data_IF_266250298137
#
_entry.id   IF_266250298137
#
_cell.length_a   1.000
_cell.length_b   1.000
_cell.length_c   1.000
_cell.angle_alpha   90.00
_cell.angle_beta   90.00
_cell.angle_gamma   90.00
#
_symmetry.space_group_name_H-M   'P 1'
#
loop_
_entity.id
_entity.type
_entity.pdbx_description
1 polymer ?
#
# COMPACT_ATOMS: atom_id res chain seq x y z
N UNK A 1 -28.07 -69.71 21.91
CA UNK A 1 -29.35 -69.63 22.51
C UNK A 1 -29.15 -68.49 23.71
N UNK A 2 -28.37 -67.27 22.55
CA UNK A 2 -28.21 -66.36 23.75
C UNK A 2 -28.42 -64.57 22.53
N UNK A 3 -29.26 -64.26 22.50
CA UNK A 3 -29.51 -63.15 21.68
C UNK A 3 -31.01 -63.15 21.63
N UNK A 4 -31.69 -61.71 22.72
CA UNK A 4 -32.69 -61.30 23.18
C UNK A 4 -33.21 -60.92 24.31
N UNK A 5 -31.73 -60.09 24.90
CA UNK A 5 -32.26 -59.27 26.09
C UNK A 5 -30.91 -58.21 25.77
N UNK A 6 -31.90 -57.37 25.10
CA UNK A 6 -30.88 -55.67 24.87
C UNK A 6 -31.80 -54.99 23.95
N UNK A 7 -33.05 -55.09 24.18
CA UNK A 7 -33.44 -54.21 22.86
C UNK A 7 -34.74 -53.36 24.24
N UNK A 8 -34.44 -53.33 25.23
CA UNK A 8 -35.47 -53.13 25.93
C UNK A 8 -35.45 -51.67 27.04
N UNK A 9 -34.24 -51.37 26.86
CA UNK A 9 -33.52 -50.07 27.89
C UNK A 9 -33.00 -48.99 27.60
N UNK A 10 -33.22 -48.69 26.12
CA UNK A 10 -32.74 -47.33 25.01
C UNK A 10 -33.96 -46.42 24.90
N UNK A 11 -34.84 -46.83 25.78
CA UNK A 11 -36.64 -45.87 24.95
C UNK A 11 -36.95 -44.68 26.21
N UNK A 12 -36.06 -44.92 27.53
CA UNK A 12 -36.57 -44.27 28.21
C UNK A 12 -35.89 -42.80 28.90
N UNK A 13 -34.90 -42.73 28.09
CA UNK A 13 -34.01 -41.39 28.41
C UNK A 13 -33.68 -40.13 27.01
N UNK A 14 -34.82 -40.37 26.45
CA UNK A 14 -35.09 -38.83 25.52
C UNK A 14 -36.30 -37.87 26.29
N UNK A 15 -36.30 -38.07 27.16
CA UNK A 15 -37.73 -37.33 27.82
C UNK A 15 -37.85 -36.30 28.44
N UNK A 16 -36.46 -35.83 29.37
CA UNK A 16 -36.31 -34.45 30.33
C UNK A 16 -34.70 -33.74 29.91
N UNK A 17 -34.94 -33.39 28.83
CA UNK A 17 -33.42 -32.51 28.25
C UNK A 17 -34.17 -31.36 27.15
N UNK A 18 -35.32 -31.46 27.09
CA UNK A 18 -36.18 -30.25 26.28
C UNK A 18 -36.57 -28.97 26.90
N UNK A 19 -35.26 -28.32 27.59
CA UNK A 19 -35.33 -26.61 27.45
C UNK A 19 -33.95 -26.16 28.05
N UNK A 20 -32.81 -26.64 26.88
CA UNK A 20 -31.87 -25.47 27.29
C UNK A 20 -32.04 -24.94 25.54
N UNK A 21 -32.85 -23.25 25.82
CA UNK A 21 -32.91 -22.82 24.48
C UNK A 21 -31.62 -22.45 24.40
N UNK A 22 -31.30 -23.16 23.08
CA UNK A 22 -29.82 -23.29 22.32
C UNK A 22 -30.38 -21.87 21.67
N UNK A 23 -30.18 -20.69 22.42
CA UNK A 23 -29.59 -19.57 21.38
C UNK A 23 -29.02 -20.03 20.43
N UNK A 24 -29.74 -19.91 18.88
CA UNK A 24 -29.20 -19.71 17.63
C UNK A 24 -28.71 -18.12 17.82
N UNK A 25 -27.39 -18.20 17.79
CA UNK A 25 -26.21 -16.99 17.20
C UNK A 25 -26.79 -17.34 15.68
N UNK A 26 -28.18 -17.13 15.30
CA UNK A 26 -28.59 -16.31 13.69
C UNK A 26 -27.43 -14.95 13.95
N UNK A 27 -26.76 -15.95 12.71
CA UNK A 27 -25.84 -14.19 12.03
C UNK A 27 -27.11 -13.34 11.73
N UNK A 28 -26.36 -12.15 13.29
CA UNK A 28 -27.50 -10.99 12.97
C UNK A 28 -27.24 -10.28 11.50
N UNK A 29 -27.93 -9.81 10.82
CA UNK A 29 -27.39 -9.67 9.75
C UNK A 29 -26.50 -8.51 9.86
N UNK A 30 -25.70 -8.18 9.91
CA UNK A 30 -24.71 -7.15 9.80
C UNK A 30 -25.16 -5.76 8.68
N UNK A 31 -25.15 -4.49 9.66
CA UNK A 31 -25.83 -3.37 9.30
C UNK A 31 -24.63 -3.27 8.50
N UNK A 32 -23.85 -2.76 8.91
CA UNK A 32 -22.44 -2.99 8.14
C UNK A 32 -21.52 -4.22 7.70
N UNK A 33 -21.06 -3.66 6.52
CA UNK A 33 -19.94 -4.81 5.73
C UNK A 33 -18.73 -4.39 5.26
N UNK A 34 -17.95 -3.98 5.86
CA UNK A 34 -16.60 -3.57 4.54
C UNK A 34 -15.89 -4.41 4.44
N UNK A 35 -15.61 -3.98 3.45
CA UNK A 35 -14.45 -5.04 2.36
C UNK A 35 -13.34 -4.60 2.33
N UNK A 36 -12.03 -4.48 3.45
CA UNK A 36 -11.21 -4.13 3.11
C UNK A 36 -9.70 -4.41 2.54
N UNK A 37 -9.29 -3.58 1.21
CA UNK A 37 -8.23 -3.77 0.80
C UNK A 37 -6.96 -3.96 1.13
N UNK A 38 -6.62 -3.83 2.65
CA UNK A 38 -5.25 -4.38 3.35
C UNK A 38 -4.87 -5.24 3.84
N UNK A 39 -4.20 -5.81 3.66
CA UNK A 39 -4.14 -7.46 4.45
C UNK A 39 -3.27 -7.15 5.55
N UNK A 40 -2.47 -6.46 5.56
CA UNK A 40 -1.51 -6.14 6.75
C UNK A 40 -2.70 -5.07 7.92
N UNK A 41 -3.86 -4.58 7.49
CA UNK A 41 -4.58 -4.07 8.35
C UNK A 41 -5.67 -5.08 8.79
N UNK A 42 -6.13 -6.35 8.78
CA UNK A 42 -6.80 -7.35 8.89
C UNK A 42 -7.00 -7.66 10.44
N UNK A 43 -5.97 -8.10 10.96
CA UNK A 43 -6.45 -8.16 12.24
C UNK A 43 -6.96 -6.94 13.49
N UNK A 44 -6.79 -5.95 13.15
CA UNK A 44 -6.32 -4.72 13.44
C UNK A 44 -8.16 -3.89 13.55
N UNK A 45 -8.66 -4.39 11.93
CA UNK A 45 -9.67 -4.09 11.75
C UNK A 45 -10.96 -5.02 12.17
N UNK A 46 -10.88 -6.35 12.26
CA UNK A 46 -11.20 -7.09 13.31
C UNK A 46 -11.22 -6.50 14.96
N UNK A 47 -10.33 -5.85 15.45
CA UNK A 47 -10.99 -5.72 16.80
C UNK A 47 -11.56 -4.50 16.48
N UNK A 48 -11.15 -3.44 16.06
CA UNK A 48 -12.01 -2.27 16.11
C UNK A 48 -13.76 -2.70 15.28
N UNK A 49 -13.76 -3.24 14.61
CA UNK A 49 -15.00 -3.94 14.47
C UNK A 49 -15.90 -4.35 15.67
N UNK A 50 -14.93 -5.00 16.78
CA UNK A 50 -15.71 -5.46 18.40
C UNK A 50 -16.01 -4.54 18.90
N UNK A 51 -14.93 -3.57 19.10
CA UNK A 51 -15.09 -1.94 19.28
C UNK A 51 -16.08 -1.52 19.24
N UNK A 52 -16.42 -1.51 17.82
CA UNK A 52 -17.65 -0.83 17.27
C UNK A 52 -19.20 -1.12 18.24
N UNK A 53 -19.35 -2.35 18.18
CA UNK A 53 -20.12 -3.23 18.32
C UNK A 53 -20.50 -3.13 20.13
N UNK A 54 -19.06 -2.97 20.81
CA UNK A 54 -19.10 -3.07 22.16
C UNK A 54 -19.73 -1.36 22.73
N UNK A 55 -19.46 -0.44 21.85
CA UNK A 55 -19.78 1.00 22.17
C UNK A 55 -21.19 1.67 21.66
N UNK A 56 -21.48 0.74 20.76
CA UNK A 56 -22.75 1.59 19.88
C UNK A 56 -23.86 0.21 19.75
N UNK A 57 -23.80 -1.44 20.38
CA UNK A 57 -24.52 -1.98 19.77
C UNK A 57 -24.79 -2.60 18.33
N UNK A 58 -23.87 -2.02 17.48
CA UNK A 58 -23.82 -2.14 15.73
C UNK A 58 -22.92 -3.43 15.40
N UNK A 59 -23.25 -4.48 14.90
CA UNK A 59 -22.34 -5.05 14.49
C UNK A 59 -21.85 -4.99 12.90
N UNK A 60 -20.54 -4.92 12.88
CA UNK A 60 -19.53 -4.73 11.42
C UNK A 60 -19.27 -5.67 11.16
N UNK A 61 -19.19 -6.62 9.95
CA UNK A 61 -18.62 -7.41 9.36
C UNK A 61 -17.40 -6.94 8.55
N UNK A 62 -16.18 -7.89 8.82
CA UNK A 62 -15.19 -7.01 8.38
C UNK A 62 -14.53 -8.43 7.33
N UNK A 63 -13.95 -8.46 6.06
CA UNK A 63 -13.92 -9.07 4.79
C UNK A 63 -12.45 -8.69 4.16
N UNK A 64 -11.14 -9.01 4.81
CA UNK A 64 -9.95 -8.85 4.38
C UNK A 64 -9.72 -9.45 2.88
N UNK A 65 -9.23 -8.94 1.58
CA UNK A 65 -9.41 -9.76 0.42
C UNK A 65 -7.56 -9.86 0.44
N UNK A 66 -7.58 -11.08 0.00
CA UNK A 66 -6.30 -11.36 0.09
C UNK A 66 -5.23 -10.41 -1.15
N UNK A 67 -3.73 -10.68 -0.92
CA UNK A 67 -3.06 -9.36 -1.78
C UNK A 67 -3.30 -9.93 -3.12
N UNK A 68 -3.31 -8.60 -3.96
CA UNK A 68 -3.35 -8.36 -5.35
C UNK A 68 -4.47 -9.35 -5.60
N UNK A 69 -5.55 -9.45 -4.96
CA UNK A 69 -7.47 -9.86 -5.23
C UNK A 69 -8.43 -9.06 -4.80
N UNK A 70 -8.53 -8.15 -4.38
CA UNK A 70 -9.38 -7.38 -3.90
C UNK A 70 -10.28 -6.97 -5.14
N UNK A 71 -9.99 -6.60 -6.28
CA UNK A 71 -10.65 -6.19 -7.59
C UNK A 71 -11.50 -7.61 -8.14
N UNK A 72 -11.05 -8.87 -7.74
CA UNK A 72 -11.91 -9.76 -8.27
C UNK A 72 -12.86 -10.15 -6.95
N UNK A 73 -12.41 -9.89 -5.23
CA UNK A 73 -12.99 -10.39 -4.57
C UNK A 73 -14.36 -9.14 -4.54
N UNK A 74 -14.13 -7.78 -4.66
CA UNK A 74 -14.89 -6.66 -4.32
C UNK A 74 -16.10 -7.43 -6.10
N UNK A 75 -15.51 -7.89 -7.23
CA UNK A 75 -16.54 -8.07 -8.17
C UNK A 75 -17.40 -9.11 -7.64
N UNK A 76 -16.90 -10.38 -7.31
CA UNK A 76 -17.63 -11.63 -6.25
C UNK A 76 -18.35 -11.10 -5.49
N UNK A 77 -17.88 -10.03 -4.80
CA UNK A 77 -19.05 -9.36 -3.24
C UNK A 77 -19.85 -8.99 -3.63
N UNK A 78 -20.13 -8.22 -4.23
CA UNK A 78 -20.79 -6.40 -4.81
C UNK A 78 -21.84 -7.07 -5.15
N UNK A 79 -22.13 -8.15 -5.93
CA UNK A 79 -23.54 -8.79 -6.45
C UNK A 79 -24.13 -9.56 -5.73
N UNK A 80 -23.60 -10.09 -4.70
CA UNK A 80 -24.64 -10.83 -3.61
C UNK A 80 -25.51 -9.89 -2.92
N UNK A 81 -26.69 -10.56 -2.21
CA UNK A 81 -27.43 -10.07 -1.72
C UNK A 81 -27.06 -9.30 -0.37
N UNK A 82 -25.52 -10.07 0.66
CA UNK A 82 -25.61 -9.41 1.33
C UNK A 82 -24.18 -8.58 1.02
N UNK A 83 -24.16 -7.90 0.35
CA UNK A 83 -23.27 -6.93 -0.43
C UNK A 83 -22.45 -6.41 0.60
N UNK A 84 -20.81 -6.27 0.05
CA UNK A 84 -20.19 -5.12 0.81
C UNK A 84 -21.04 -3.72 1.30
N UNK A 85 -21.44 -2.98 2.18
CA UNK A 85 -21.92 -1.47 2.27
C UNK A 85 -20.97 -0.89 2.35
N UNK A 86 -19.45 -1.33 3.18
CA UNK A 86 -18.53 -0.18 2.47
C UNK A 86 -17.59 -0.78 1.86
N UNK A 87 -16.56 -0.20 0.72
CA UNK A 87 -15.67 -0.97 -0.35
C UNK A 87 -14.87 0.28 -0.34
N UNK A 88 -13.66 -0.53 -1.00
CA UNK A 88 -12.41 0.89 -1.38
C UNK A 88 -12.32 0.80 -2.98
N UNK A 89 -12.30 1.76 -3.57
CA UNK A 89 -11.59 2.47 -5.22
C UNK A 89 -10.63 2.67 -5.20
N UNK A 90 -9.65 1.88 -6.07
CA UNK A 90 -7.95 2.61 -6.12
C UNK A 90 -8.24 3.61 -7.41
N UNK A 91 -8.17 5.17 -6.36
CA UNK A 91 -8.15 6.11 -7.87
C UNK A 91 -9.12 6.32 -8.21
N UNK A 92 -8.81 7.19 -9.25
CA UNK A 92 -9.94 7.74 -10.27
C UNK A 92 -10.36 6.45 -11.37
N UNK A 93 -9.54 5.60 -11.82
CA UNK A 93 -9.22 4.57 -12.47
C UNK A 93 -10.57 3.58 -11.15
N UNK A 94 -10.10 3.04 -10.68
CA UNK A 94 -11.29 2.23 -10.01
C UNK A 94 -12.56 2.92 -9.51
N UNK A 95 -12.40 4.05 -9.54
CA UNK A 95 -13.49 4.72 -9.01
C UNK A 95 -14.52 4.75 -10.42
N UNK A 96 -13.86 4.24 -11.55
CA UNK A 96 -14.76 4.46 -12.96
C UNK A 96 -15.60 3.31 -13.15
N UNK A 97 -14.54 1.98 -12.99
CA UNK A 97 -14.70 0.80 -13.16
C UNK A 97 -16.07 0.67 -12.24
N UNK A 98 -16.37 1.57 -10.73
CA UNK A 98 -16.98 0.86 -10.22
C UNK A 98 -18.24 2.21 -9.50
N UNK A 99 -18.13 3.10 -10.12
CA UNK A 99 -19.43 4.24 -10.63
C UNK A 99 -20.58 3.89 -9.88
N UNK A 100 -20.89 2.70 -10.96
CA UNK A 100 -22.98 2.49 -10.43
C UNK A 100 -22.76 2.22 -9.33
N UNK A 101 -21.64 1.55 -8.29
CA UNK A 101 -22.22 0.95 -7.08
C UNK A 101 -21.82 2.33 -6.02
N UNK A 102 -21.41 3.22 -6.00
CA UNK A 102 -20.94 4.39 -5.18
C UNK A 102 -22.08 5.29 -5.15
N UNK A 103 -22.38 5.78 -3.66
CA UNK A 103 -23.39 6.45 -3.33
C UNK A 103 -22.73 8.05 -3.39
N UNK A 104 -23.62 9.09 -3.78
CA UNK A 104 -23.15 10.82 -3.63
C UNK A 104 -22.82 10.80 -1.82
N UNK A 105 -21.87 11.04 -1.47
CA UNK A 105 -21.83 11.41 -0.24
C UNK A 105 -21.40 12.75 0.16
N UNK A 106 -21.78 13.70 -0.52
CA UNK A 106 -21.43 14.96 -0.54
C UNK A 106 -21.59 15.66 0.75
N UNK A 107 -23.19 15.50 1.10
CA UNK A 107 -23.86 16.18 2.21
C UNK A 107 -23.20 14.95 4.01
N UNK A 108 -22.31 14.47 3.74
CA UNK A 108 -21.75 13.53 4.68
C UNK A 108 -21.24 14.06 5.50
N UNK A 109 -20.84 14.18 7.39
CA UNK A 109 -19.87 14.06 7.91
C UNK A 109 -18.36 13.56 7.55
N UNK A 110 -18.15 12.81 7.23
CA UNK A 110 -17.25 12.00 6.54
C UNK A 110 -16.41 13.52 5.42
N UNK A 111 -17.65 13.59 4.53
CA UNK A 111 -16.62 14.37 3.64
C UNK A 111 -16.24 15.59 4.50
N UNK A 112 -17.12 16.08 5.20
CA UNK A 112 -17.11 17.29 5.95
C UNK A 112 -15.48 17.53 6.25
N UNK A 113 -14.98 16.34 7.41
CA UNK A 113 -14.24 15.83 8.05
C UNK A 113 -12.44 16.67 6.83
N UNK A 114 -13.00 15.97 6.01
CA UNK A 114 -11.70 16.29 4.88
C UNK A 114 -10.86 17.56 5.23
N UNK A 115 -9.65 17.39 5.01
CA UNK A 115 -8.92 18.62 4.99
C UNK A 115 -9.17 19.77 3.82
N UNK A 116 -8.81 18.95 2.91
CA UNK A 116 -8.60 19.16 1.52
C UNK A 116 -9.85 18.33 0.58
N UNK A 117 -10.60 19.52 0.07
CA UNK A 117 -12.11 18.90 -0.38
C UNK A 117 -11.29 18.19 -1.63
N UNK A 118 -10.56 18.93 -2.87
CA UNK A 118 -10.25 18.35 -4.03
C UNK A 118 -9.46 17.26 -3.88
N UNK A 119 -9.02 16.20 -2.80
CA UNK A 119 -8.72 14.98 -2.43
C UNK A 119 -9.29 13.80 -2.72
N UNK A 120 -11.08 14.41 -2.52
CA UNK A 120 -12.50 13.49 -3.12
C UNK A 120 -12.40 13.13 -4.16
N UNK A 121 -13.05 11.36 -4.93
CA UNK A 121 -13.40 11.75 -6.27
C UNK A 121 -14.46 12.05 -6.39
N UNK A 122 -14.27 13.34 -7.22
CA UNK A 122 -15.68 13.99 -7.84
C UNK A 122 -16.41 13.14 -9.07
N UNK A 123 -17.49 13.42 -9.84
CA UNK A 123 -18.02 13.58 -10.72
C UNK A 123 -19.05 13.86 -10.74
N UNK A 124 -19.15 15.49 -11.67
CA UNK A 124 -20.13 16.35 -11.72
C UNK A 124 -20.13 17.06 -10.44
N UNK A 125 -21.20 17.49 -9.83
CA UNK A 125 -21.33 18.04 -8.61
C UNK A 125 -21.43 16.96 -7.14
N UNK A 126 -21.02 15.77 -7.70
CA UNK A 126 -21.38 14.89 -6.48
C UNK A 126 -20.13 14.18 -6.00
N UNK A 127 -19.67 13.63 -5.07
CA UNK A 127 -18.68 13.28 -4.33
C UNK A 127 -18.66 11.81 -3.83
N UNK A 128 -18.16 11.31 -4.19
CA UNK A 128 -18.33 9.30 -4.17
C UNK A 128 -17.64 8.60 -3.46
N UNK A 129 -16.31 9.10 -3.47
CA UNK A 129 -15.14 8.55 -2.38
C UNK A 129 -14.49 9.65 -1.63
N UNK A 130 -13.85 8.88 -0.84
CA UNK A 130 -12.54 9.97 0.21
C UNK A 130 -11.58 9.30 0.28
N UNK A 131 -10.40 9.74 0.52
CA UNK A 131 -9.22 9.02 0.90
C UNK A 131 -9.31 9.24 2.72
N UNK A 132 -8.73 7.71 3.20
CA UNK A 132 -8.74 8.23 4.71
C UNK A 132 -7.21 7.82 4.73
N UNK A 133 -6.63 7.40 3.89
CA UNK A 133 -5.02 7.59 4.26
C UNK A 133 -4.35 7.96 3.64
N UNK A 134 -3.11 9.03 4.04
CA UNK A 134 -1.94 9.37 3.37
C UNK A 134 -1.02 8.39 3.19
N UNK A 135 -0.50 7.85 2.42
CA UNK A 135 1.34 7.41 2.46
C UNK A 135 2.09 8.03 1.33
N UNK A 136 3.25 7.23 1.96
CA UNK A 136 4.48 7.47 0.72
C UNK A 136 5.39 6.22 0.95
N UNK A 137 6.11 6.51 0.19
CA UNK A 137 7.19 5.19 -0.08
C UNK A 137 8.83 5.97 -0.91
N UNK A 138 9.52 5.42 -0.70
CA UNK A 138 10.80 5.13 -1.24
C UNK A 138 11.85 4.57 -0.72
N UNK A 139 12.71 4.97 -0.78
CA UNK A 139 14.22 3.67 -0.05
C UNK A 139 14.10 3.85 1.32
N UNK A 140 13.63 2.79 1.75
CA UNK A 140 13.98 2.67 3.39
C UNK A 140 15.46 2.32 3.95
N UNK A 141 15.89 2.52 4.87
CA UNK A 141 17.45 2.47 5.16
C UNK A 141 17.65 2.55 6.60
N UNK A 142 18.59 1.07 6.81
CA UNK A 142 18.81 1.14 8.29
C UNK A 142 19.85 2.08 8.58
N UNK A 143 20.04 3.30 9.15
CA UNK A 143 20.99 4.12 9.74
C UNK A 143 22.04 3.97 10.28
N UNK A 144 21.82 3.04 10.94
CA UNK A 144 23.18 2.27 11.74
C UNK A 144 24.34 1.41 10.75
N UNK A 145 23.58 0.96 9.57
CA UNK A 145 24.42 0.33 8.82
C UNK A 145 24.89 1.71 8.05
N UNK A 146 24.30 2.79 7.79
CA UNK A 146 24.73 3.99 7.12
C UNK A 146 25.90 4.83 7.53
N UNK A 147 25.77 4.86 8.77
CA UNK A 147 26.57 5.49 10.15
C UNK A 147 27.96 4.66 10.06
N UNK A 148 27.73 2.93 9.71
CA UNK A 148 29.14 2.62 9.70
C UNK A 148 29.47 2.58 8.25
N UNK A 149 29.09 2.70 7.33
CA UNK A 149 29.52 2.81 5.60
C UNK A 149 30.03 4.39 6.06
N UNK A 150 29.78 5.53 6.48
CA UNK A 150 30.30 6.69 6.31
C UNK A 150 31.52 7.02 6.99
N UNK A 151 31.58 5.42 8.45
CA UNK A 151 33.03 5.79 9.18
C UNK A 151 33.95 5.04 8.51
N UNK A 152 33.61 4.15 7.41
CA UNK A 152 34.90 3.87 6.90
C UNK A 152 36.08 4.25 6.21
N UNK A 153 37.23 4.12 6.89
CA UNK A 153 38.69 5.05 6.22
C UNK A 153 38.96 5.12 5.09
N UNK A 154 38.60 3.67 4.28
CA UNK A 154 38.55 3.20 2.77
C UNK A 154 37.86 3.52 2.09
N UNK A 155 36.24 4.30 1.92
CA UNK A 155 35.31 4.65 1.30
C UNK A 155 35.94 4.96 0.21
N UNK A 156 35.53 4.89 -1.02
CA UNK A 156 35.78 5.95 -2.58
C UNK A 156 34.52 6.55 -2.35
N UNK A 157 33.72 6.96 -1.55
CA UNK A 157 33.19 7.95 -2.17
C UNK A 157 33.41 9.28 -1.13
N UNK A 158 33.34 10.78 -1.54
CA UNK A 158 32.96 11.82 -0.50
C UNK A 158 32.19 12.13 0.18
N UNK A 159 31.19 11.33 -0.07
CA UNK A 159 29.92 11.30 0.86
C UNK A 159 30.13 10.67 2.11
N UNK A 160 29.56 11.64 3.29
CA UNK A 160 29.86 11.47 4.50
C UNK A 160 28.33 11.07 5.42
N UNK A 161 26.94 11.84 4.83
CA UNK A 161 25.82 11.53 5.47
C UNK A 161 24.64 11.09 4.14
N UNK A 162 23.55 10.78 4.82
CA UNK A 162 22.48 10.52 3.71
C UNK A 162 22.12 11.33 3.42
N UNK A 163 22.02 12.62 3.91
CA UNK A 163 22.08 14.22 3.46
C UNK A 163 22.30 14.32 2.32
N UNK A 164 23.60 13.79 2.10
CA UNK A 164 24.42 14.57 0.74
C UNK A 164 24.13 13.19 -0.46
N UNK A 165 23.26 12.40 0.22
CA UNK A 165 22.21 11.52 -1.46
C UNK A 165 21.49 12.25 -2.01
N UNK A 166 21.46 12.68 -2.83
CA UNK A 166 20.34 13.68 -3.17
C UNK A 166 20.43 13.50 -4.82
N UNK A 167 21.13 12.91 -5.30
CA UNK A 167 20.99 12.17 -6.87
C UNK A 167 21.25 10.70 -7.27
N UNK A 168 20.45 10.49 -8.13
CA UNK A 168 21.10 9.02 -8.71
C UNK A 168 22.63 8.51 -8.35
N UNK A 169 23.36 9.46 -9.03
CA UNK A 169 24.89 9.26 -9.34
C UNK A 169 25.94 9.11 -7.90
N UNK A 170 25.04 10.15 -7.29
CA UNK A 170 25.35 10.20 -5.95
C UNK A 170 25.10 8.84 -4.51
N UNK A 171 23.44 8.23 -4.86
CA UNK A 171 23.19 7.09 -4.94
C UNK A 171 23.78 6.05 -4.77
N UNK A 172 23.97 5.75 -6.59
CA UNK A 172 25.19 4.58 -7.26
C UNK A 172 26.51 4.82 -6.89
N UNK A 173 27.17 5.64 -6.42
CA UNK A 173 28.49 5.54 -6.04
C UNK A 173 28.47 4.80 -4.59
N UNK A 174 27.37 5.66 -3.77
CA UNK A 174 27.55 5.05 -2.16
C UNK A 174 26.85 3.21 -2.18
N UNK A 175 25.58 3.04 -3.06
CA UNK A 175 25.29 1.28 -3.10
C UNK A 175 26.78 0.70 -3.89
N UNK A 176 27.55 0.81 -4.99
CA UNK A 176 28.61 0.59 -5.41
C UNK A 176 29.70 0.31 -4.57
N UNK A 177 30.47 1.22 -3.63
CA UNK A 177 31.38 1.56 -2.84
C UNK A 177 30.80 0.54 -1.59
N UNK A 178 29.78 0.47 -0.94
CA UNK A 178 28.96 -0.82 -0.28
C UNK A 178 29.17 -1.91 -0.45
N UNK A 179 28.72 -2.24 -2.15
CA UNK A 179 28.44 -3.11 -2.17
C UNK A 179 30.16 -4.15 -2.55
N UNK A 180 31.30 -3.23 -2.36
CA UNK A 180 32.50 -3.44 -2.01
C UNK A 180 33.15 -3.54 -0.86
N UNK A 181 32.42 -3.48 0.34
CA UNK A 181 32.76 -3.64 1.82
C UNK A 181 31.22 -4.43 2.22
N UNK A 182 30.45 -5.45 1.83
CA UNK A 182 29.25 -5.62 2.21
C UNK A 182 30.13 -6.82 4.26
N UNK A 183 31.30 -7.32 3.75
CA UNK A 183 32.02 -7.81 4.65
C UNK A 183 31.76 -6.45 6.19
N UNK A 184 32.84 -5.59 5.74
CA UNK A 184 33.32 -4.45 6.77
C UNK A 184 31.54 -4.20 7.43
N UNK A 185 30.72 -4.26 6.51
CA UNK A 185 29.39 -3.41 6.73
C UNK A 185 28.09 -4.46 7.82
N UNK A 186 28.90 -5.53 7.80
CA UNK A 186 28.36 -7.10 8.08
C UNK A 186 26.95 -7.35 7.59
N UNK A 187 26.33 -6.92 6.13
CA UNK A 187 25.37 -6.79 5.53
C UNK A 187 25.61 -7.99 4.20
N UNK A 188 24.93 -8.91 3.79
CA UNK A 188 24.82 -9.70 2.43
C UNK A 188 24.75 -9.08 1.16
N UNK A 189 24.00 -8.25 1.15
CA UNK A 189 23.69 -6.85 -0.10
C UNK A 189 22.97 -5.92 0.42
N UNK A 190 23.16 -4.52 -0.70
CA UNK A 190 22.75 -2.60 -0.28
C UNK A 190 21.60 -3.27 -0.05
N UNK A 191 20.97 -4.13 -1.00
CA UNK A 191 19.36 -3.71 -0.73
C UNK A 191 18.61 -4.99 -0.64
N UNK A 192 17.69 -5.46 0.11
CA UNK A 192 17.14 -6.44 0.45
C UNK A 192 15.68 -6.94 -1.05
N UNK A 193 15.74 -7.89 -1.50
CA UNK A 193 15.57 -8.60 -2.30
C UNK A 193 14.47 -8.48 -2.86
N UNK A 194 14.55 -7.43 -4.26
CA UNK A 194 13.37 -7.24 -4.69
C UNK A 194 12.06 -8.33 -4.66
N UNK A 195 10.91 -8.00 -4.48
CA UNK A 195 9.82 -9.29 -5.03
C UNK A 195 9.38 -8.94 -6.48
N UNK A 196 9.50 -9.91 -7.01
CA UNK A 196 9.08 -9.85 -8.57
C UNK A 196 8.31 -11.14 -8.61
N UNK A 197 7.73 -11.88 -7.67
CA UNK A 197 6.91 -12.95 -7.95
C UNK A 197 6.07 -12.18 -8.16
N UNK A 198 5.00 -12.79 -9.14
CA UNK A 198 3.63 -12.62 -9.65
C UNK A 198 2.27 -11.69 -8.20
N UNK A 199 2.03 -10.29 -8.52
CA UNK A 199 0.91 -10.12 -7.73
C UNK A 199 1.75 -9.79 -6.80
N UNK A 200 3.07 -9.54 -6.43
CA UNK A 200 3.88 -8.89 -5.27
C UNK A 200 4.98 -8.14 -5.93
N UNK A 201 5.04 -7.65 -6.93
CA UNK A 201 5.94 -6.94 -8.24
C UNK A 201 5.27 -5.02 -8.24
N UNK A 202 4.19 -4.83 -7.49
CA UNK A 202 3.48 -3.55 -7.63
C UNK A 202 4.67 -2.11 -7.22
N UNK A 203 5.96 -2.67 -6.59
CA UNK A 203 6.64 -1.64 -6.34
C UNK A 203 7.48 -1.24 -7.50
N UNK A 204 7.79 -2.09 -8.41
CA UNK A 204 8.42 -1.89 -9.61
C UNK A 204 7.51 -1.45 -10.74
N UNK A 205 6.31 -2.31 -11.01
CA UNK A 205 5.64 -1.58 -12.36
C UNK A 205 4.49 -0.88 -11.59
N UNK A 206 3.85 -0.20 -10.68
CA UNK A 206 3.46 1.27 -10.52
C UNK A 206 4.12 2.09 -10.07
N UNK A 207 4.90 1.36 -8.94
CA UNK A 207 5.55 2.71 -7.47
C UNK A 207 7.25 2.98 -8.60
N UNK A 208 7.79 2.38 -8.67
CA UNK A 208 9.00 2.50 -9.45
C UNK A 208 8.40 3.65 -10.77
N UNK A 209 7.80 2.83 -11.76
CA UNK A 209 7.49 3.39 -12.62
C UNK A 209 6.51 4.62 -12.97
N UNK A 210 5.89 4.75 -11.43
CA UNK A 210 5.34 6.24 -11.00
C UNK A 210 6.04 7.67 -11.44
N UNK A 211 7.78 7.30 -10.95
CA UNK A 211 8.23 8.24 -11.26
C UNK A 211 8.89 9.05 -12.67
N UNK A 212 9.05 7.71 -13.56
CA UNK A 212 9.72 8.14 -14.78
C UNK A 212 8.56 8.85 -15.81
N UNK A 213 7.30 8.33 -15.21
CA UNK A 213 5.56 8.97 -15.88
C UNK A 213 5.39 10.08 -15.40
N UNK A 214 5.67 10.75 -14.09
CA UNK A 214 5.34 11.85 -13.31
C UNK A 214 6.02 13.05 -14.42
N UNK A 215 7.72 12.41 -14.54
CA UNK A 215 8.62 14.00 -14.63
C UNK A 215 8.17 13.78 -16.82
N UNK A 216 7.52 12.58 -17.27
CA UNK A 216 6.80 13.05 -18.92
C UNK A 216 5.77 13.42 -18.44
N UNK A 217 4.80 14.14 -17.66
CA UNK A 217 3.18 14.20 -17.42
C UNK A 217 3.98 16.16 -17.49
N UNK A 218 4.93 15.80 -16.37
CA UNK A 218 5.80 17.34 -15.73
C UNK A 218 5.97 18.04 -16.70
N UNK A 219 6.96 17.49 -17.74
CA UNK A 219 7.82 18.05 -18.83
C UNK A 219 6.76 18.79 -19.87
N UNK A 220 6.13 17.69 -20.56
CA UNK A 220 4.44 17.80 -21.33
C UNK A 220 3.28 18.98 -20.68
N UNK A 221 3.17 18.83 -19.62
CA UNK A 221 2.35 20.18 -19.35
C UNK A 221 2.52 20.55 -17.68
N UNK A 222 3.29 21.55 -17.78
CA UNK A 222 3.86 22.53 -16.52
C UNK A 222 2.63 23.01 -15.64
N UNK A 223 1.21 23.05 -16.09
CA UNK A 223 0.16 24.16 -15.33
C UNK A 223 -0.80 23.13 -15.12
N UNK A 224 -1.09 21.89 -15.55
CA UNK A 224 -1.77 20.85 -14.99
C UNK A 224 -1.15 19.90 -14.15
N UNK A 225 -2.03 19.48 -12.92
CA UNK A 225 -1.68 18.23 -12.34
C UNK A 225 -0.96 17.34 -13.48
N UNK A 226 0.07 16.49 -12.83
CA UNK A 226 0.58 15.43 -14.16
C UNK A 226 -0.42 13.99 -13.65
N UNK A 227 -1.08 13.94 -12.72
CA UNK A 227 -1.79 12.66 -12.30
C UNK A 227 -3.42 13.05 -13.43
N UNK A 228 -3.72 14.05 -13.65
CA UNK A 228 -4.92 14.52 -14.79
C UNK A 228 -3.94 14.84 -16.17
N UNK A 229 -3.22 15.12 -16.18
CA UNK A 229 -2.83 14.41 -17.70
C UNK A 229 -2.72 13.73 -17.73
N UNK A 230 -1.74 12.43 -17.12
CA UNK A 230 -1.78 11.05 -17.31
C UNK A 230 -3.22 9.98 -17.71
N UNK A 231 -4.39 10.70 -16.63
CA UNK A 231 -5.62 10.62 -16.91
C UNK A 231 -6.09 10.30 -18.44
N UNK A 232 -6.32 11.36 -18.78
CA UNK A 232 -5.92 12.01 -20.37
C UNK A 232 -5.33 11.76 -21.47
N UNK A 233 -4.35 11.26 -21.12
CA UNK A 233 -3.04 10.44 -21.74
C UNK A 233 -3.42 8.95 -22.51
N UNK A 234 -3.63 9.20 -24.14
CA UNK A 234 -4.15 7.74 -24.46
C UNK A 234 -2.61 7.04 -24.75
N UNK A 235 -1.61 7.83 -25.40
CA UNK A 235 0.02 7.54 -25.46
C UNK A 235 1.03 8.12 -24.80
N UNK A 236 1.51 7.71 -23.94
CA UNK A 236 2.78 7.64 -23.36
C UNK A 236 4.16 7.42 -24.40
N UNK A 237 5.00 8.56 -24.03
CA UNK A 237 6.41 8.02 -24.76
C UNK A 237 7.07 7.39 -24.11
N UNK A 238 7.36 7.25 -22.98
CA UNK A 238 8.32 6.76 -22.08
C UNK A 238 9.06 7.08 -22.51
N UNK A 239 9.55 9.02 -21.86
CA UNK A 239 11.00 9.37 -22.29
C UNK A 239 11.66 8.49 -21.22
N UNK A 240 11.28 8.72 -19.99
CA UNK A 240 12.47 8.58 -18.94
C UNK A 240 12.78 6.63 -18.58
N UNK A 241 12.71 6.42 -19.70
CA UNK A 241 12.86 4.50 -19.79
C UNK A 241 14.07 4.31 -19.49
N UNK A 242 15.33 5.26 -19.57
CA UNK A 242 16.47 4.88 -19.14
C UNK A 242 16.93 5.55 -18.09
N UNK A 243 15.95 6.19 -17.46
CA UNK A 243 16.19 6.68 -16.24
C UNK A 243 15.27 5.62 -14.85
N UNK A 244 13.89 4.97 -15.12
CA UNK A 244 13.53 3.70 -14.78
C UNK A 244 14.70 2.55 -15.15
N UNK A 245 15.16 2.20 -15.82
CA UNK A 245 16.43 1.09 -15.73
C UNK A 245 17.40 1.49 -15.02
N UNK A 246 18.11 2.30 -14.92
CA UNK A 246 19.07 3.17 -14.08
C UNK A 246 18.42 2.44 -12.32
N UNK A 247 18.01 2.72 -11.78
CA UNK A 247 17.25 2.48 -10.60
C UNK A 247 16.91 1.08 -10.74
N UNK A 248 16.07 0.85 -11.12
CA UNK A 248 15.65 -0.64 -11.50
C UNK A 248 17.11 -1.86 -11.18
N UNK A 249 18.34 -1.84 -12.39
CA UNK A 249 19.58 -2.20 -12.58
C UNK A 249 19.93 -1.92 -11.12
N UNK A 250 20.27 -0.76 -10.86
CA UNK A 250 20.90 -0.73 -9.37
C UNK A 250 20.68 -1.57 -8.42
N UNK A 251 19.30 -1.48 -7.95
CA UNK A 251 18.49 -1.90 -7.27
C UNK A 251 18.66 -3.62 -7.56
N UNK A 252 18.61 -4.37 -8.13
CA UNK A 252 18.98 -5.82 -8.94
C UNK A 252 19.86 -6.38 -8.72
N UNK A 253 20.82 -5.72 -9.10
CA UNK A 253 22.23 -6.20 -9.60
C UNK A 253 23.24 -6.00 -7.29
N UNK A 254 22.69 -5.47 -6.72
CA UNK A 254 23.47 -5.13 -5.41
C UNK A 254 22.00 -5.67 -4.52
N UNK A 255 21.38 -6.58 -4.47
CA UNK A 255 20.34 -7.15 -3.69
C UNK A 255 20.79 -8.57 -2.83
N UNK A 256 20.16 -8.79 -1.94
CA UNK A 256 20.60 -10.16 -1.38
C UNK A 256 20.62 -11.29 -2.14
N UNK A 257 19.62 -11.57 -2.70
CA UNK A 257 19.24 -12.42 -3.48
C UNK A 257 19.76 -12.33 -5.18
N UNK A 258 20.32 -13.42 -5.79
CA UNK A 258 20.55 -12.87 -7.42
C UNK A 258 19.34 -12.55 -8.07
N UNK A 259 19.68 -11.97 -9.22
CA UNK A 259 18.43 -11.18 -9.66
C UNK A 259 17.59 -12.38 -10.48
N UNK A 260 18.56 -13.44 -11.28
CA UNK A 260 17.46 -14.63 -11.79
C UNK A 260 17.14 -15.34 -10.61
N UNK A 261 16.51 -15.18 -9.78
CA UNK A 261 16.11 -15.69 -8.33
C UNK A 261 14.86 -14.76 -7.98
N UNK A 262 14.95 -13.32 -8.16
CA UNK A 262 13.90 -12.91 -7.79
C UNK A 262 12.75 -12.61 -7.79
N UNK A 263 11.75 -13.94 -9.07
CA UNK A 263 10.90 -14.12 -9.39
C UNK A 263 10.31 -15.47 -8.01
N UNK A 264 10.83 -15.94 -7.18
CA UNK A 264 10.55 -16.75 -6.20
C UNK A 264 10.85 -15.52 -4.86
N UNK A 265 11.00 -14.10 -4.79
CA UNK A 265 11.03 -13.82 -3.33
C UNK A 265 9.48 -12.92 -3.01
N UNK A 266 9.12 -13.08 -2.03
CA UNK A 266 8.09 -12.80 -1.57
C UNK A 266 8.42 -10.81 -1.01
N UNK A 267 7.18 -9.99 -0.74
CA UNK A 267 7.30 -8.71 0.04
C UNK A 267 7.92 -9.34 1.39
N UNK A 268 7.41 -10.43 1.76
CA UNK A 268 7.65 -10.99 3.58
C UNK A 268 9.10 -11.34 3.01
N UNK A 269 9.75 -12.01 1.91
CA UNK A 269 11.00 -12.41 2.41
C UNK A 269 11.92 -10.69 2.33
N UNK A 270 11.58 -10.09 1.51
CA UNK A 270 12.56 -8.84 1.59
C UNK A 270 11.89 -8.19 2.67
N UNK A 271 11.16 -7.67 3.37
CA UNK A 271 11.16 -7.14 4.65
C UNK A 271 12.05 -8.05 5.70
N UNK A 272 11.94 -8.94 6.04
CA UNK A 272 12.64 -9.86 6.44
C UNK A 272 13.76 -9.77 6.43
N UNK A 273 14.77 -9.75 5.43
CA UNK A 273 15.68 -9.52 5.04
C UNK A 273 16.12 -8.19 5.50
N UNK A 274 15.65 -6.90 5.39
CA UNK A 274 15.90 -5.78 6.10
C UNK A 274 16.09 -5.67 7.27
N UNK A 275 14.77 -6.53 8.46
CA UNK A 275 14.66 -6.33 9.62
C UNK A 275 15.64 -7.29 10.32
N UNK A 276 15.91 -8.61 9.55
CA UNK A 276 17.37 -9.27 10.41
C UNK A 276 18.61 -8.83 9.89
N UNK A 277 18.93 -7.43 9.14
CA UNK A 277 20.50 -6.71 9.29
C UNK A 277 21.26 -7.33 7.99
N UNK A 278 20.24 -8.21 7.27
CA UNK A 278 20.92 -8.60 5.66
C UNK A 278 21.04 -7.66 4.78
N UNK A 279 20.61 -6.54 4.88
CA UNK A 279 20.25 -5.94 3.77
C UNK A 279 20.63 -3.84 4.07
N UNK A 280 20.82 -3.08 3.97
CA UNK A 280 21.08 -2.01 4.27
C UNK A 280 19.62 -0.88 4.10
N UNK A 281 19.15 -1.30 3.33
CA UNK A 281 18.15 -0.98 2.01
C UNK A 281 16.75 -1.75 1.88
N UNK A 282 15.80 -1.11 1.85
CA UNK A 282 14.56 -1.63 1.14
C UNK A 282 13.86 -1.11 0.33
N UNK A 283 13.45 -0.59 -0.85
CA UNK A 283 12.15 0.05 -1.49
C UNK A 283 10.76 -0.56 -0.43
N UNK A 284 9.85 0.46 0.01
CA UNK A 284 8.61 0.00 0.40
C UNK A 284 7.94 1.53 1.13
N UNK A 285 6.79 1.48 1.60
CA UNK A 285 6.63 2.68 2.32
C UNK A 285 6.03 2.79 3.71
N UNK A 286 5.47 3.77 4.11
CA UNK A 286 5.00 3.63 5.98
C UNK A 286 4.25 2.56 6.02
N UNK A 287 3.78 2.17 5.57
CA UNK A 287 2.66 0.53 5.71
C UNK A 287 3.73 -0.87 6.37
N UNK A 288 5.05 -0.24 5.46
CA UNK A 288 5.93 -1.73 5.95
C UNK A 288 6.57 -1.72 7.44
N UNK A 289 6.23 -0.78 8.30
CA UNK A 289 6.53 -0.84 9.93
C UNK A 289 6.54 -1.64 10.53
N UNK A 290 4.99 -2.39 9.87
CA UNK A 290 4.53 -3.57 11.06
C UNK A 290 5.28 -4.47 10.49
N UNK A 291 5.30 -4.52 9.17
CA UNK A 291 6.33 -6.09 8.54
C UNK A 291 8.03 -6.17 8.72
N UNK A 292 8.05 -4.71 9.25
CA UNK A 292 9.56 -5.26 9.92
C UNK A 292 9.94 -5.29 11.42
N UNK A 293 8.80 -4.38 12.34
CA UNK A 293 8.59 -4.29 13.32
C UNK A 293 8.46 -5.97 14.18
N UNK A 294 7.16 -6.67 13.21
CA UNK A 294 6.70 -8.12 13.60
C UNK A 294 7.43 -9.70 13.41
N UNK A 295 8.77 -8.74 12.57
CA UNK A 295 9.65 -9.93 12.40
C UNK A 295 10.57 -11.00 13.36
N UNK A 296 10.44 -11.93 14.04
CA UNK A 296 10.64 -12.76 14.71
C UNK A 296 12.20 -12.49 14.53
N UNK A 297 13.26 -12.09 15.35
CA UNK A 297 14.96 -11.93 15.35
C UNK A 297 15.22 -10.28 14.89
N UNK A 298 14.41 -9.55 14.93
CA UNK A 298 14.58 -8.48 14.48
C UNK A 298 15.99 -7.86 15.04
N UNK A 299 16.88 -7.08 14.14
CA UNK A 299 17.59 -6.45 14.41
C UNK A 299 17.68 -5.12 14.33
N UNK A 300 17.08 -4.71 13.45
CA UNK A 300 16.61 -2.68 13.82
C UNK A 300 15.73 -2.22 14.12
N UNK A 301 16.56 -1.43 14.80
CA UNK A 301 16.11 -0.44 15.90
C UNK A 301 15.19 0.56 15.27
N UNK A 302 13.88 1.07 16.10
CA UNK A 302 12.77 2.12 15.45
C UNK A 302 13.74 3.27 15.12
N UNK A 303 14.65 3.45 15.81
CA UNK A 303 15.27 5.02 15.66
C UNK A 303 16.84 4.63 14.82
N UNK A 304 16.53 3.61 14.30
CA UNK A 304 17.53 3.27 12.95
C UNK A 304 17.23 3.35 11.81
N UNK A 305 15.63 3.36 11.60
CA UNK A 305 14.91 3.17 10.50
C UNK A 305 14.53 4.37 10.05
N UNK A 306 14.58 5.17 8.82
CA UNK A 306 14.58 6.09 7.94
C UNK A 306 14.23 5.87 6.53
N UNK A 307 13.82 6.91 6.11
CA UNK A 307 13.60 6.91 4.49
C UNK A 307 14.21 7.96 3.50
N UNK A 308 14.52 7.59 2.09
CA UNK A 308 15.14 8.84 1.32
C UNK A 308 14.28 8.08 0.22
N UNK A 309 14.28 9.42 -1.02
CA UNK A 309 13.89 9.18 -1.79
C UNK A 309 14.26 8.78 -3.05
N UNK A 310 13.44 8.19 -4.03
CA UNK A 310 14.37 7.01 -5.26
C UNK A 310 14.67 7.87 -6.00
N UNK A 311 15.87 8.26 -6.25
CA UNK A 311 16.47 9.09 -7.60
C UNK A 311 16.54 8.34 -8.83
N UNK A 312 16.39 8.56 -10.02
CA UNK A 312 16.64 8.06 -11.31
C UNK A 312 17.18 8.68 -12.05
N UNK A 313 18.16 9.71 -11.67
CA UNK A 313 18.95 10.24 -12.46
C UNK A 313 18.73 11.44 -13.68
N UNK A 314 17.34 11.82 -13.22
CA UNK A 314 16.52 13.06 -14.17
C UNK A 314 17.41 14.77 -13.67
N UNK A 315 17.14 15.40 -14.48
CA UNK A 315 17.69 16.76 -14.18
C UNK A 315 16.70 17.33 -12.87
N UNK A 316 17.30 17.89 -12.55
CA UNK A 316 16.91 18.81 -11.08
C UNK A 316 16.24 17.80 -9.88
N UNK A 317 16.49 16.67 -9.86
CA UNK A 317 16.39 15.84 -8.79
C UNK A 317 16.85 16.08 -7.36
N UNK A 318 17.84 16.93 -7.10
CA UNK A 318 18.53 17.17 -6.38
C UNK A 318 17.41 17.73 -4.92
N UNK A 319 16.13 18.55 -5.45
CA UNK A 319 15.21 19.01 -4.70
C UNK A 319 13.81 17.84 -4.62
N UNK A 320 14.02 16.71 -5.41
CA UNK A 320 12.98 15.77 -4.87
C UNK A 320 13.05 15.34 -3.66
N UNK A 321 11.76 14.82 -3.17
CA UNK A 321 11.22 14.63 -2.16
C UNK A 321 10.65 13.32 -2.05
N UNK A 322 10.37 12.23 -1.21
CA UNK A 322 9.70 10.50 -1.51
C UNK A 322 8.51 10.77 -2.28
N UNK A 323 7.68 10.12 -3.01
CA UNK A 323 6.14 9.80 -3.56
C UNK A 323 5.34 9.82 -2.47
N UNK A 324 4.67 10.34 -2.53
CA UNK A 324 3.54 11.10 -1.54
C UNK A 324 2.45 10.93 -2.38
N UNK A 325 1.02 9.94 -2.01
CA UNK A 325 -0.13 10.47 -2.49
C UNK A 325 -1.59 9.18 -1.38
N UNK A 326 -2.23 9.27 -2.01
CA UNK A 326 -3.81 8.38 -1.71
C UNK A 326 -3.74 7.66 -2.98
N UNK A 327 -4.17 6.30 -2.56
CA UNK A 327 -4.58 4.97 -3.97
C UNK A 327 -6.20 4.59 -3.13
N UNK A 328 -6.06 4.13 -1.63
CA UNK A 328 -7.63 3.78 -1.39
C UNK A 328 -8.89 4.91 -0.76
N UNK A 329 -9.93 4.71 -1.83
CA UNK A 329 -10.77 6.01 -1.14
C UNK A 329 -11.47 4.75 -1.13
N UNK A 330 -12.88 5.24 0.57
CA UNK A 330 -13.52 4.38 0.63
C UNK A 330 -14.94 5.25 0.58
N UNK A 331 -15.86 4.04 -0.93
CA UNK A 331 -16.98 4.33 -1.03
C UNK A 331 -17.98 3.43 -0.33
N UNK A 332 -19.20 3.87 -0.20
CA UNK A 332 -20.31 3.41 0.01
C UNK A 332 -21.18 3.02 -0.93
N UNK A 333 -22.06 1.59 -0.72
CA UNK A 333 -22.63 1.15 -1.86
C UNK A 333 -23.82 1.49 -2.33
N UNK A 334 -24.65 2.22 -2.68
CA UNK A 334 -25.79 2.87 -3.43
C UNK A 334 -27.02 1.48 -3.58
N UNK A 335 -26.57 0.82 -3.77
CA UNK A 335 -27.38 -0.70 -4.00
C UNK A 335 -27.79 -1.43 -2.99
N UNK A 336 -27.34 -1.05 -1.98
CA UNK A 336 -27.98 -2.00 -0.53
C UNK A 336 -28.79 -0.67 0.51
N UNK A 337 -30.06 -1.43 0.84
CA UNK A 337 -30.65 -0.37 1.82
C UNK A 337 -30.18 1.22 2.34
N UNK A 338 -31.24 2.03 2.72
CA UNK A 338 -31.26 3.25 2.84
C UNK A 338 -30.04 3.21 4.53
N UNK A 339 -30.94 1.79 5.51
CA UNK A 339 -30.45 1.88 6.43
C UNK A 339 -29.06 1.39 6.95
N UNK A 340 -28.53 0.30 5.93
CA UNK A 340 -27.34 0.44 5.98
C UNK A 340 -25.80 1.31 5.21
N UNK A 341 -26.75 2.17 4.56
CA UNK A 341 -25.77 3.17 4.32
C UNK A 341 -25.82 4.05 4.82
N UNK A 342 -26.49 4.62 5.74
CA UNK A 342 -26.69 5.34 7.20
C UNK A 342 -26.02 4.75 8.27
N UNK A 343 -25.63 3.55 8.36
CA UNK A 343 -24.98 2.69 9.35
C UNK A 343 -23.56 2.64 8.67
N UNK A 344 -23.27 2.23 8.21
CA UNK A 344 -21.89 2.73 7.10
C UNK A 344 -21.42 3.59 7.16
N UNK A 345 -21.96 5.03 7.20
CA UNK A 345 -21.41 6.55 7.42
C UNK A 345 -21.41 6.78 8.94
N UNK A 346 -22.29 6.14 9.82
CA UNK A 346 -22.14 6.07 11.15
C UNK A 346 -20.88 5.63 11.50
N UNK A 347 -20.61 4.41 11.04
CA UNK A 347 -19.11 3.79 11.39
C UNK A 347 -17.74 4.47 10.61
N UNK A 348 -18.31 4.96 9.81
CA UNK A 348 -16.67 6.08 9.13
C UNK A 348 -16.47 7.08 9.92
N UNK A 349 -17.84 7.45 10.56
CA UNK A 349 -17.83 8.72 11.04
C UNK A 349 -16.96 8.61 13.11
N UNK A 350 -17.50 7.13 13.33
CA UNK A 350 -17.14 7.10 14.85
C UNK A 350 -15.36 6.60 14.31
N UNK A 351 -15.02 5.94 13.29
CA UNK A 351 -13.48 5.47 13.40
C UNK A 351 -12.80 7.03 13.07
N UNK A 352 -13.17 7.83 12.04
CA UNK A 352 -12.70 8.69 12.43
C UNK A 352 -12.70 10.32 13.18
N UNK A 353 -13.55 10.05 14.24
CA UNK A 353 -13.67 11.00 14.78
C UNK A 353 -13.83 11.20 16.30
N UNK A 354 -14.09 9.64 16.77
CA UNK A 354 -13.91 9.24 18.42
C UNK A 354 -12.95 9.05 18.57
N UNK A 355 -13.05 8.99 19.86
CA UNK A 355 -11.35 8.96 20.81
C UNK A 355 -10.52 7.41 20.21
N UNK A 356 -11.92 6.82 20.86
CA UNK A 356 -11.44 5.08 20.09
C UNK A 356 -11.03 5.02 18.76
N UNK A 357 -11.66 5.42 18.11
CA UNK A 357 -11.29 4.97 16.61
C UNK A 357 -9.81 5.85 16.24
N UNK A 358 -10.19 7.38 16.37
CA UNK A 358 -8.91 7.81 15.88
C UNK A 358 -7.50 6.96 16.82
N UNK A 359 -7.59 6.55 18.49
CA UNK A 359 -6.46 5.98 18.57
C UNK A 359 -6.39 4.54 17.42
N UNK A 360 -6.98 3.86 17.43
CA UNK A 360 -7.21 2.50 16.49
C UNK A 360 -6.56 3.34 15.08
N UNK A 361 -6.69 4.33 14.78
CA UNK A 361 -6.48 5.43 13.05
C UNK A 361 -4.92 5.29 13.20
N UNK A 362 -4.63 5.61 14.40
CA UNK A 362 -2.84 6.31 14.43
C UNK A 362 -1.79 5.72 15.49
N UNK A 363 -2.42 4.85 16.53
CA UNK A 363 -1.21 3.82 16.96
C UNK A 363 -1.30 2.21 16.71
N UNK A 364 -2.20 1.82 16.11
CA UNK A 364 -2.77 0.53 15.85
C UNK A 364 -2.14 0.53 14.38
N UNK A 365 -3.08 1.11 13.10
CA UNK A 365 -2.95 1.43 11.46
C UNK A 365 -1.89 1.73 11.22
N UNK A 366 -1.39 2.91 11.78
CA UNK A 366 -0.47 3.93 11.78
C UNK A 366 -0.91 4.63 10.52
N UNK A 367 -1.70 5.23 10.18
CA UNK A 367 -2.57 5.74 9.41
C UNK A 367 -2.30 7.09 9.57
N UNK A 368 -1.41 7.91 8.99
CA UNK A 368 -1.81 9.66 8.31
C UNK A 368 -3.05 9.84 7.23
N UNK A 369 -3.92 10.90 8.20
CA UNK A 369 -5.44 10.70 7.62
C UNK A 369 -5.60 11.94 7.26
N UNK A 370 -6.47 12.38 6.43
CA UNK A 370 -6.71 13.70 5.39
C UNK A 370 -7.79 14.10 6.23
N UNK A 371 -7.96 13.93 7.10
CA UNK A 371 -8.77 14.73 8.04
C UNK A 371 -8.82 15.14 9.03
N UNK A 372 -9.54 16.88 9.33
CA UNK A 372 -9.34 17.69 10.69
C UNK A 372 -9.85 17.02 11.81
N UNK A 373 -10.39 16.24 11.72
CA UNK A 373 -10.60 15.30 13.37
C UNK A 373 -9.56 14.82 13.74
N UNK A 374 -8.35 14.73 13.41
CA UNK A 374 -7.12 14.97 13.96
C UNK A 374 -6.51 15.79 14.50
N UNK A 375 -5.80 16.23 15.69
CA UNK A 375 -4.60 17.09 15.78
C UNK A 375 -3.15 16.57 15.60
N UNK A 376 -2.63 17.33 15.92
CA UNK A 376 -0.87 17.13 15.56
C UNK A 376 -0.31 16.12 16.81
N UNK A 377 -0.98 16.31 17.55
CA UNK A 377 -0.94 15.20 18.88
C UNK A 377 -1.20 13.90 18.56
N UNK A 378 -2.11 13.76 17.93
CA UNK A 378 -2.92 12.27 17.07
C UNK A 378 -2.39 12.04 15.92
N UNK A 379 -1.22 12.11 15.57
CA UNK A 379 -0.12 11.65 14.55
C UNK A 379 0.39 10.14 14.94
N UNK A 380 0.62 9.57 14.01
CA UNK A 380 1.34 8.08 13.54
C UNK A 380 2.68 8.67 14.21
N UNK A 381 2.91 7.56 15.22
CA UNK A 381 4.06 7.60 16.10
C UNK A 381 5.44 6.88 15.55
N UNK A 382 4.61 5.64 14.80
CA UNK A 382 5.78 5.05 14.11
C UNK A 382 6.94 5.80 13.17
N UNK A 383 8.40 5.07 13.05
CA UNK A 383 9.22 5.74 12.59
C UNK A 383 8.89 5.91 10.93
N UNK A 384 8.80 5.25 10.19
CA UNK A 384 8.16 5.49 8.51
C UNK A 384 7.10 6.51 9.03
N UNK A 385 5.87 6.56 9.32
CA UNK A 385 5.14 7.84 9.17
C UNK A 385 5.00 8.62 9.60
N UNK A 386 6.55 8.95 10.34
CA UNK A 386 7.01 10.13 10.85
C UNK A 386 8.23 11.03 9.97
N UNK A 387 9.03 9.58 9.21
CA UNK A 387 9.51 10.22 7.53
C UNK A 387 8.94 11.09 6.80
N UNK A 388 7.49 10.33 6.46
CA UNK A 388 6.53 10.77 5.59
C UNK A 388 6.59 12.19 5.97
N UNK A 389 5.12 12.50 7.26
CA UNK A 389 5.32 13.53 7.77
C UNK A 389 6.69 14.65 7.69
N UNK A 390 7.21 14.52 8.30
CA UNK A 390 8.95 15.17 7.77
C UNK A 390 9.03 15.93 6.20
N UNK A 391 9.01 14.73 5.59
CA UNK A 391 8.47 14.82 4.04
C UNK A 391 7.92 15.89 3.36
N UNK A 392 6.42 15.68 3.90
CA UNK A 392 5.41 16.66 3.63
C UNK A 392 6.01 18.10 3.75
N UNK A 393 6.27 18.25 5.35
CA UNK A 393 6.52 19.32 5.94
C UNK A 393 7.70 20.20 5.40
N UNK A 394 8.06 19.88 4.73
CA UNK A 394 9.59 20.21 4.20
C UNK A 394 9.49 20.75 3.03
N UNK A 395 9.38 22.45 2.59
CA UNK A 395 8.67 22.75 1.51
C UNK A 395 10.06 23.28 0.21
N UNK A 396 11.09 22.91 0.75
CA UNK A 396 12.46 22.89 0.25
C UNK A 396 12.11 21.74 -0.90
N UNK A 397 11.53 20.42 -0.69
CA UNK A 397 11.37 19.68 -1.64
C UNK A 397 10.12 19.33 -1.93
N UNK A 398 10.27 18.78 -3.35
CA UNK A 398 9.42 18.26 -4.40
C UNK A 398 9.34 16.79 -4.00
N UNK A 399 7.60 16.69 -3.38
CA UNK A 399 7.49 15.23 -3.42
C UNK A 399 6.16 14.80 -4.35
N UNK A 400 6.55 13.65 -4.92
CA UNK A 400 6.32 13.27 -6.70
C UNK A 400 4.79 12.44 -6.07
N UNK A 401 3.66 13.16 -6.57
CA UNK A 401 2.42 12.34 -6.35
C UNK A 401 2.12 10.92 -7.36
N UNK A 402 1.43 10.31 -6.59
CA UNK A 402 1.32 9.20 -7.12
C UNK A 402 0.70 9.10 -8.39
N UNK A 403 0.43 9.53 -9.85
CA UNK A 403 0.24 9.62 -10.75
C UNK A 403 0.00 7.93 -11.83
N UNK A 404 0.98 6.75 -10.78
CA UNK A 404 0.38 5.19 -10.99
C UNK A 404 -1.58 5.20 -10.66
N UNK A 405 -1.54 5.94 -10.11
CA UNK A 405 -3.81 5.71 -9.45
C UNK A 405 -4.25 6.24 -11.08
N UNK A 406 -3.39 7.01 -12.07
CA UNK A 406 -4.27 6.73 -13.51
C UNK A 406 -3.52 6.05 -14.47
N UNK A 407 -2.86 4.94 -14.13
CA UNK A 407 -2.48 3.98 -14.44
C UNK A 407 -3.76 2.89 -15.66
N UNK A 408 -3.35 2.42 -16.48
CA UNK A 408 -5.10 2.21 -16.91
C UNK A 408 -5.53 1.07 -16.74
N UNK A 409 -4.82 0.01 -16.24
CA UNK A 409 -5.22 -0.96 -15.43
C UNK A 409 -5.05 -2.29 -15.24
N UNK A 410 -5.38 -2.75 -13.92
CA UNK A 410 -4.29 -3.92 -13.40
C UNK A 410 -3.82 -5.26 -14.26
N UNK A 411 -4.09 -5.12 -15.52
CA UNK A 411 -3.77 -5.78 -16.48
C UNK A 411 -2.29 -5.21 -17.41
N UNK A 412 -2.14 -3.99 -17.77
CA UNK A 412 -1.11 -3.13 -18.13
C UNK A 412 -0.19 -3.63 -16.72
N UNK A 413 -0.29 -3.27 -15.52
CA UNK A 413 0.51 -3.14 -14.70
C UNK A 413 1.13 -4.68 -14.29
N UNK A 414 -0.28 -5.55 -14.13
CA UNK A 414 0.71 -7.08 -14.42
C UNK A 414 1.61 -7.64 -15.75
N UNK A 415 1.22 -6.87 -17.07
CA UNK A 415 1.72 -7.12 -18.13
C UNK A 415 4.02 -6.53 -18.01
N UNK A 416 3.54 -5.10 -17.46
CA UNK A 416 4.91 -4.74 -16.83
C UNK A 416 5.79 -5.47 -15.95
N UNK A 417 5.20 -6.02 -14.80
CA UNK A 417 5.73 -6.60 -13.80
C UNK A 417 6.40 -7.94 -14.50
N UNK A 418 5.52 -8.79 -15.30
CA UNK A 418 6.11 -9.80 -15.84
C UNK A 418 7.20 -9.31 -16.97
N UNK A 419 7.58 -8.38 -17.53
CA UNK A 419 8.43 -8.10 -18.40
C UNK A 419 9.45 -7.46 -17.55
N UNK A 420 9.40 -7.35 -16.58
CA UNK A 420 10.57 -6.48 -15.83
C UNK A 420 11.13 -8.00 -14.80
N UNK A 421 10.44 -8.64 -14.47
CA UNK A 421 10.74 -10.23 -14.39
C UNK A 421 11.42 -11.39 -15.12
N UNK A 422 10.92 -11.43 -16.51
CA UNK A 422 11.57 -11.59 -17.91
C UNK A 422 12.95 -10.74 -18.02
N UNK A 423 13.57 -9.79 -17.72
CA UNK A 423 14.43 -8.60 -17.88
C UNK A 423 15.45 -8.92 -17.17
N UNK A 424 14.64 -9.12 -15.64
CA UNK A 424 16.05 -9.55 -14.56
C UNK A 424 16.57 -11.23 -14.99
N UNK A 425 15.89 -11.89 -15.16
CA UNK A 425 15.94 -13.12 -15.76
C UNK A 425 17.28 -13.02 -16.74
N UNK A 426 16.89 -12.31 -17.61
CA UNK A 426 17.96 -12.05 -18.73
C UNK A 426 17.34 -12.62 -19.80
N UNK A 427 15.92 -13.17 -20.25
CA UNK A 427 15.13 -13.68 -21.00
C UNK A 427 14.75 -12.47 -21.78
N UNK A 428 14.83 -10.79 -21.35
CA UNK A 428 14.57 -9.77 -22.23
C UNK A 428 15.39 -9.21 -22.25
N UNK A 429 15.46 -8.11 -22.54
CA UNK A 429 16.04 -6.85 -23.05
C UNK A 429 15.49 -5.67 -22.91
N UNK A 430 15.66 -4.85 -22.15
CA UNK A 430 15.53 -3.32 -21.33
C UNK A 430 14.27 -2.44 -22.87
N UNK A 431 14.78 -2.74 -23.89
CA UNK A 431 14.22 -2.27 -24.91
C UNK A 431 12.35 -2.94 -24.94
N UNK A 432 12.69 -4.50 -24.72
CA UNK A 432 11.12 -5.21 -24.81
C UNK A 432 10.29 -4.54 -23.35
N UNK A 433 11.00 -4.46 -22.44
CA UNK A 433 10.05 -3.53 -21.18
C UNK A 433 9.87 -2.34 -21.59
N UNK A 434 10.56 -1.23 -22.16
CA UNK A 434 9.79 -0.08 -23.10
C UNK A 434 8.95 0.00 -23.82
N UNK A 435 8.93 -1.28 -24.89
CA UNK A 435 7.99 -1.11 -25.70
C UNK A 435 6.63 -2.55 -24.91
N UNK A 436 6.64 -2.88 -23.81
CA UNK A 436 5.77 -3.68 -23.37
C UNK A 436 4.47 -2.39 -22.64
N UNK A 437 5.58 -1.26 -21.99
CA UNK A 437 5.08 -0.30 -21.18
C UNK A 437 4.48 0.62 -21.99
N UNK A 438 4.88 0.90 -23.34
CA UNK A 438 4.19 1.77 -24.55
C UNK A 438 2.80 1.15 -24.83
N UNK A 439 3.03 -0.21 -25.60
CA UNK A 439 1.84 -0.37 -26.38
C UNK A 439 1.15 -1.37 -25.58
N UNK A 440 0.73 -1.36 -24.04
CA UNK A 440 -0.11 -2.05 -23.18
C UNK A 440 -0.49 -0.77 -22.86
N UNK A 441 0.04 0.39 -22.48
CA UNK A 441 -0.58 1.92 -22.44
C UNK A 441 -1.86 1.64 -23.27
N UNK A 442 -1.03 2.37 -24.52
CA UNK A 442 -2.05 2.11 -25.61
C UNK A 442 -2.88 1.48 -25.90
N UNK A 443 -3.28 0.13 -25.95
CA UNK A 443 -4.20 -0.73 -25.61
C UNK A 443 -4.74 -1.08 -24.95
N UNK A 444 -4.89 -0.62 -23.64
CA UNK A 444 -6.33 -0.21 -23.04
C UNK A 444 -6.49 0.98 -22.28
N UNK A 445 -5.92 2.17 -23.29
CA UNK A 445 -7.07 3.18 -23.76
C UNK A 445 -7.61 3.67 -24.99
N UNK A 446 -7.23 2.71 -25.75
CA UNK A 446 -8.12 2.42 -27.02
C UNK A 446 -9.60 1.95 -26.75
#
# INVERSE_FOLDING_TARGET
>A
MKRKIFSALLCLIVLISGLSLAGCSGDKDSLVYFLNFKPEAASVYEELAKKYEEETGTAVKVVTAAANTYEQTLKSEIAKSDAPTIFQVNGPIGYDAWKDYCLDIKDSKLYSYLSDKSLAIKDGDGIYAVPYVVEGYGIIYNDAVMQKYFALQNKKTDINSVGEINSFSKLKAVVEDMTANLDKLGIKGVFASTSLSSGEDWRWQSHLLNIPLYYEMRDTDTDTDPTLNLLETNEIKNNYSKNFQNLFDLYINNSVTPKTLLGSKSVADSMAEFALGQAAMVQNGNWGWSQISGVSGNTVKETDVKMMPMYIGVEGEESQGICVGTENYLAINKNVSKEKQEASLKFLEWLFSSETGKKYVTEKLGFITPFTTFTEDEQPQDPLAREITRYMSNTDLRNIPWVFTAFPSEAFKKEVGSSLLDYAQGDKKWEDVEKTVISKWKSERD
#
